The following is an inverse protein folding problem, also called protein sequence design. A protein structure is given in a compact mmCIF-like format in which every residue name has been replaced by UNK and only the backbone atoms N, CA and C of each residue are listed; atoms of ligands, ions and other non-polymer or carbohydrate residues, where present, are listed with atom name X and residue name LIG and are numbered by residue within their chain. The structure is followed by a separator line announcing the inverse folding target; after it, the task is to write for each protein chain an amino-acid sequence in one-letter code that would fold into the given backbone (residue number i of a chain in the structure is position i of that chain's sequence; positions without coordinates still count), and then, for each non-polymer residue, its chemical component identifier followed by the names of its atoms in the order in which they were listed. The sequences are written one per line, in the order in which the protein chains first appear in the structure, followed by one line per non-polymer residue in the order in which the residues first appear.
data_IF_963279893279
#
_entry.id   IF_963279893279
#
_cell.length_a   1.000
_cell.length_b   1.000
_cell.length_c   1.000
_cell.angle_alpha   90.00
_cell.angle_beta   90.00
_cell.angle_gamma   90.00
#
_symmetry.space_group_name_H-M   'P 1'
#
loop_
_entity.id
_entity.type
_entity.pdbx_description
1 polymer ?
#
# COMPACT_ATOMS: atom_id res chain seq x y z
N UNK A 1 -3.40 11.69 5.89
CA UNK A 1 -1.76 12.49 6.23
C UNK A 1 -2.21 13.41 7.60
N UNK A 2 -2.67 13.63 7.67
CA UNK A 2 -3.08 15.28 8.91
C UNK A 2 -3.07 13.35 10.47
N UNK A 3 -3.64 12.10 10.37
CA UNK A 3 -3.84 11.36 11.53
C UNK A 3 -1.97 10.64 11.60
N UNK A 4 -1.59 10.92 10.20
CA UNK A 4 -0.09 9.83 10.40
C UNK A 4 0.97 10.89 11.24
N UNK A 5 0.77 12.81 10.67
CA UNK A 5 1.39 13.56 11.18
C UNK A 5 0.95 13.68 13.01
N UNK A 6 -0.22 13.55 13.08
CA UNK A 6 -0.55 13.68 14.79
C UNK A 6 0.03 12.52 15.14
N UNK A 7 -0.16 11.28 14.55
CA UNK A 7 1.02 9.96 15.16
C UNK A 7 1.90 10.27 15.58
N UNK A 8 2.84 10.33 14.76
CA UNK A 8 4.44 10.99 14.84
C UNK A 8 4.56 11.75 15.85
N UNK A 9 3.51 12.68 16.22
CA UNK A 9 3.90 14.01 16.80
C UNK A 9 3.97 13.48 18.54
N UNK A 10 2.61 12.11 18.75
CA UNK A 10 1.88 11.80 19.63
C UNK A 10 3.53 10.85 20.04
N UNK A 11 3.99 10.04 19.43
CA UNK A 11 5.59 9.15 19.30
C UNK A 11 6.57 9.97 20.26
N UNK A 12 6.97 11.36 19.02
CA UNK A 12 7.90 11.96 19.79
C UNK A 12 7.37 12.76 20.90
N UNK A 13 6.38 13.26 21.15
CA UNK A 13 6.16 13.68 22.52
C UNK A 13 6.44 12.93 23.80
N UNK A 14 5.96 11.57 23.35
CA UNK A 14 6.18 10.78 24.38
C UNK A 14 7.52 9.91 24.60
N UNK A 15 7.92 10.16 23.51
CA UNK A 15 9.83 9.78 23.60
C UNK A 15 10.73 11.21 24.83
N UNK A 16 9.97 12.59 24.28
CA UNK A 16 10.90 14.02 25.28
C UNK A 16 10.33 13.64 26.68
N UNK A 17 9.01 13.77 26.55
CA UNK A 17 8.16 13.66 27.93
C UNK A 17 7.62 12.58 28.66
N UNK A 18 7.92 11.46 27.77
CA UNK A 18 6.63 10.31 28.47
C UNK A 18 7.99 9.83 29.72
N UNK A 19 6.95 8.92 30.70
CA UNK A 19 7.91 7.78 31.69
C UNK A 19 8.90 7.01 31.51
N UNK A 20 9.86 6.97 32.20
CA UNK A 20 10.66 5.84 31.93
C UNK A 20 10.45 4.16 32.20
N UNK A 21 9.06 4.05 32.27
CA UNK A 21 8.30 2.73 32.46
C UNK A 21 8.70 1.58 31.43
N UNK A 22 8.63 0.59 31.19
CA UNK A 22 9.19 -0.41 30.25
C UNK A 22 7.46 -0.94 29.69
N UNK A 23 7.19 -0.79 29.84
CA UNK A 23 5.44 -1.28 29.71
C UNK A 23 4.87 -0.08 28.47
N UNK A 24 4.66 -0.76 27.16
CA UNK A 24 3.94 -0.01 26.32
C UNK A 24 3.16 0.65 26.39
N UNK A 25 2.12 1.45 26.49
CA UNK A 25 1.11 2.06 26.91
C UNK A 25 0.35 2.05 25.46
N UNK A 26 -0.92 1.43 25.71
CA UNK A 26 -1.77 1.08 24.27
C UNK A 26 -2.17 2.12 23.12
N UNK A 27 -1.64 3.21 23.65
CA UNK A 27 -1.74 4.57 22.34
C UNK A 27 -0.53 4.71 21.59
N UNK A 28 0.48 4.57 21.96
CA UNK A 28 2.08 4.22 21.18
C UNK A 28 1.78 3.29 20.28
N UNK A 29 1.33 1.80 20.72
CA UNK A 29 1.13 0.93 19.71
C UNK A 29 0.14 0.74 18.92
N UNK A 30 -0.88 1.41 19.03
CA UNK A 30 -1.82 1.92 17.75
C UNK A 30 -1.36 3.34 16.97
N UNK A 31 -0.34 4.01 17.62
CA UNK A 31 0.35 5.42 17.08
C UNK A 31 1.69 4.63 15.80
N UNK A 32 2.21 3.96 16.33
CA UNK A 32 2.90 2.95 15.71
C UNK A 32 2.74 2.39 14.11
N UNK A 33 1.50 1.68 14.86
CA UNK A 33 0.87 0.92 13.60
C UNK A 33 -0.10 1.51 12.76
N UNK A 34 -0.25 2.61 13.29
CA UNK A 34 -1.18 3.68 11.63
C UNK A 34 0.02 4.29 11.11
N UNK A 35 1.35 4.24 11.50
CA UNK A 35 2.30 4.95 11.03
C UNK A 35 2.80 3.84 9.95
N UNK A 36 3.13 2.81 10.63
CA UNK A 36 3.73 1.66 9.74
C UNK A 36 2.70 1.38 8.59
N UNK A 37 1.42 1.52 8.89
CA UNK A 37 0.35 1.20 7.86
C UNK A 37 0.17 2.33 6.78
N UNK A 38 0.74 3.57 6.92
CA UNK A 38 1.02 4.45 6.25
C UNK A 38 1.91 4.44 4.94
N UNK A 39 2.80 3.84 5.84
CA UNK A 39 3.94 3.61 4.75
C UNK A 39 3.98 2.51 3.89
N UNK A 40 3.45 1.36 3.90
CA UNK A 40 2.95 -0.08 3.83
C UNK A 40 1.72 0.41 2.48
N UNK A 41 1.07 1.32 3.00
CA UNK A 41 0.32 1.58 1.90
C UNK A 41 0.46 2.64 0.70
N UNK A 42 1.75 3.49 0.96
CA UNK A 42 2.40 4.41 0.04
C UNK A 42 3.15 3.61 -1.11
N UNK A 43 3.51 2.62 -0.34
CA UNK A 43 4.38 0.87 -0.82
C UNK A 43 3.73 0.34 -2.12
N UNK A 44 3.06 -0.34 -1.20
CA UNK A 44 2.19 -1.23 -2.08
C UNK A 44 0.52 -0.92 -2.78
N UNK A 45 0.84 0.65 -2.98
CA UNK A 45 0.11 1.74 -3.86
C UNK A 45 0.18 1.15 -5.43
N UNK A 46 1.67 1.09 -5.74
CA UNK A 46 2.40 1.44 -6.98
C UNK A 46 2.12 0.17 -7.39
N UNK A 47 1.77 -0.73 -7.24
CA UNK A 47 1.56 -2.70 -7.10
C UNK A 47 0.10 -2.40 -7.89
N UNK A 48 -1.12 -2.22 -6.55
CA UNK A 48 -2.30 -1.94 -7.28
C UNK A 48 -2.71 -1.01 -8.14
N UNK A 49 -1.81 0.00 -8.49
CA UNK A 49 -2.15 1.03 -9.70
C UNK A 49 -1.65 -0.22 -10.47
N UNK A 50 -0.50 -1.02 -10.99
CA UNK A 50 -0.11 -1.65 -11.55
C UNK A 50 -1.33 -2.48 -12.12
N UNK A 51 -1.80 -2.98 -11.29
CA UNK A 51 -3.20 -4.48 -11.51
C UNK A 51 -4.24 -3.28 -12.13
N UNK A 52 -4.74 -2.52 -11.40
CA UNK A 52 -5.28 -1.59 -12.11
C UNK A 52 -5.63 -1.56 -13.51
N UNK A 53 -3.87 -0.96 -13.74
CA UNK A 53 -3.80 -0.78 -15.23
C UNK A 53 -4.17 -1.84 -16.16
N UNK A 54 -3.13 -2.96 -15.61
CA UNK A 54 -3.47 -4.74 -16.28
C UNK A 54 -4.89 -4.63 -16.53
N UNK A 55 -5.73 -4.89 -15.69
CA UNK A 55 -7.17 -5.06 -15.74
C UNK A 55 -8.17 -4.05 -16.53
N UNK A 56 -7.55 -2.82 -16.69
CA UNK A 56 -7.96 -1.93 -17.89
C UNK A 56 -7.53 -2.03 -19.50
N UNK A 57 -6.46 -2.63 -19.37
CA UNK A 57 -5.84 -3.14 -20.45
C UNK A 57 -6.35 -4.64 -21.04
N UNK A 58 -7.05 -5.20 -20.29
CA UNK A 58 -7.43 -6.72 -20.74
C UNK A 58 -9.23 -6.45 -21.07
N UNK A 59 -9.44 -6.13 -19.80
CA UNK A 59 -11.12 -5.59 -20.13
C UNK A 59 -10.93 -4.16 -20.41
N UNK A 60 -11.13 -3.92 -21.49
CA UNK A 60 -11.24 -2.60 -21.82
C UNK A 60 -12.63 -1.65 -21.98
N UNK A 61 -13.59 -2.90 -22.71
CA UNK A 61 -14.83 -2.69 -23.10
C UNK A 61 -16.03 -2.61 -22.14
N UNK A 62 -15.20 -3.36 -20.63
CA UNK A 62 -16.03 -3.50 -19.24
C UNK A 62 -15.57 -2.05 -18.73
N UNK A 63 -14.06 -2.16 -18.62
CA UNK A 63 -13.73 -0.61 -18.09
C UNK A 63 -14.51 0.75 -18.04
N UNK A 64 -14.53 0.80 -19.97
CA UNK A 64 -15.03 1.72 -20.76
C UNK A 64 -16.65 2.22 -20.24
N UNK A 65 -17.42 0.59 -19.80
CA UNK A 65 -18.98 0.76 -19.50
C UNK A 65 -19.20 1.54 -18.36
N UNK A 66 -18.66 2.35 -17.66
CA UNK A 66 -19.09 3.00 -16.77
C UNK A 66 -20.31 2.30 -15.46
N UNK A 67 -20.17 1.43 -15.90
CA UNK A 67 -21.12 0.32 -15.19
C UNK A 67 -21.03 0.02 -13.80
N UNK A 68 -21.71 0.24 -12.79
CA UNK A 68 -21.69 0.30 -11.06
C UNK A 68 -20.33 -1.31 -10.84
N UNK A 69 -20.57 -2.31 -11.41
CA UNK A 69 -19.43 -3.11 -11.57
C UNK A 69 -17.93 -2.69 -11.64
N UNK A 70 -17.66 -1.58 -11.91
CA UNK A 70 -16.45 -0.51 -12.45
C UNK A 70 -16.07 -0.17 -10.72
N UNK A 71 -16.95 0.25 -10.17
CA UNK A 71 -16.73 0.63 -8.59
C UNK A 71 -16.42 0.02 -7.57
N UNK A 72 -17.22 -1.16 -8.23
CA UNK A 72 -17.16 -2.47 -7.09
C UNK A 72 -15.64 -2.94 -6.88
N UNK A 73 -15.22 -3.11 -7.91
CA UNK A 73 -14.11 -3.55 -8.44
C UNK A 73 -12.66 -2.69 -7.81
N UNK A 74 -12.95 -1.03 -8.15
CA UNK A 74 -12.23 -0.14 -7.57
C UNK A 74 -12.15 0.01 -5.84
N UNK A 75 -13.26 -0.66 -5.44
CA UNK A 75 -13.48 -0.73 -3.80
C UNK A 75 -12.99 -2.64 -3.61
N UNK A 76 -13.12 -2.88 -4.06
CA UNK A 76 -11.88 -4.75 -3.86
C UNK A 76 -10.71 -3.96 -3.68
N UNK A 77 -10.05 -3.36 -4.56
CA UNK A 77 -8.42 -2.94 -5.21
C UNK A 77 -8.15 -2.19 -3.69
N UNK A 78 -8.55 -1.42 -3.37
CA UNK A 78 -8.54 -0.43 -2.06
C UNK A 78 -8.54 -0.86 -0.91
N UNK A 79 -9.66 -2.02 -0.69
CA UNK A 79 -9.80 -3.36 0.69
C UNK A 79 -8.85 -4.44 0.85
N UNK A 80 -8.42 -4.71 -0.58
CA UNK A 80 -7.34 -5.40 -0.32
C UNK A 80 -5.46 -4.82 -0.41
N UNK A 81 -5.53 -3.46 -0.84
CA UNK A 81 -4.96 -2.86 -0.15
C UNK A 81 -4.52 -2.01 0.90
N UNK A 82 -5.59 -1.77 1.72
CA UNK A 82 -5.58 -1.75 3.02
C UNK A 82 -5.53 -2.99 3.99
N UNK A 83 -6.14 -3.59 3.65
CA UNK A 83 -5.56 -5.42 4.26
C UNK A 83 -4.02 -5.51 3.96
N UNK A 84 -3.41 -5.64 2.73
CA UNK A 84 -1.84 -5.77 2.78
C UNK A 84 -1.15 -4.68 3.67
N UNK A 85 -1.43 -3.57 3.76
CA UNK A 85 -0.79 -2.19 4.47
C UNK A 85 -0.62 -2.41 6.14
N UNK A 86 -1.98 -2.68 6.27
CA UNK A 86 -2.65 -2.97 7.45
C UNK A 86 -1.69 -4.36 8.40
N UNK A 87 -1.75 -5.77 7.66
CA UNK A 87 -1.48 -6.95 7.89
C UNK A 87 0.34 -7.12 8.19
N UNK A 88 0.83 -6.29 7.36
CA UNK A 88 2.66 -5.70 7.23
C UNK A 88 2.63 -4.85 8.95
N UNK A 89 1.47 -3.87 8.92
CA UNK A 89 2.45 -3.29 9.95
C UNK A 89 1.96 -4.27 11.19
N UNK A 90 1.24 -4.85 11.35
CA UNK A 90 0.41 -5.62 12.68
C UNK A 90 1.79 -6.58 12.66
N UNK A 91 2.05 -7.12 11.58
CA UNK A 91 3.68 -8.37 12.00
C UNK A 91 4.61 -8.09 11.95
N UNK A 92 4.85 -6.64 11.51
CA UNK A 92 6.56 -5.49 12.23
C UNK A 92 5.71 -5.35 13.63
N UNK A 93 5.12 -4.74 14.16
CA UNK A 93 4.17 -3.98 15.64
C UNK A 93 4.80 -5.24 16.66
N UNK A 94 4.31 -6.70 16.44
CA UNK A 94 4.20 -7.81 17.23
C UNK A 94 5.87 -8.77 16.62
N UNK A 95 6.66 -8.20 16.25
CA UNK A 95 8.00 -8.33 16.35
C UNK A 95 7.93 -10.09 15.11
N UNK A 96 6.88 -10.39 14.33
CA UNK A 96 6.89 -11.62 14.15
C UNK A 96 7.78 -11.41 12.99
N UNK A 97 8.09 -9.75 12.53
CA UNK A 97 8.80 -9.51 11.34
C UNK A 97 10.08 -8.50 11.53
N UNK A 98 10.94 -8.97 10.88
CA UNK A 98 12.09 -7.88 11.18
C UNK A 98 12.33 -6.17 10.63
N UNK A 99 12.88 -5.06 10.77
CA UNK A 99 12.83 -4.59 10.11
C UNK A 99 13.29 -4.68 8.28
N UNK A 100 14.59 -5.34 8.82
CA UNK A 100 15.07 -6.11 7.65
C UNK A 100 13.94 -6.73 6.54
N UNK A 101 13.31 -7.67 7.05
CA UNK A 101 12.71 -8.36 6.34
C UNK A 101 11.39 -8.04 5.44
N UNK A 102 10.82 -6.54 6.88
CA UNK A 102 9.55 -5.82 5.59
C UNK A 102 10.18 -4.76 4.80
N UNK A 103 11.50 -4.65 4.77
CA UNK A 103 12.46 -3.15 3.21
C UNK A 103 12.69 -4.17 2.82
N UNK A 104 12.87 -5.71 2.87
CA UNK A 104 13.15 -6.56 1.33
C UNK A 104 11.73 -7.26 0.55
N UNK A 105 10.83 -7.04 1.97
CA UNK A 105 9.08 -7.31 1.18
C UNK A 105 8.90 -6.20 -0.39
N UNK A 106 9.02 -5.06 0.48
CA UNK A 106 8.97 -3.65 0.17
C UNK A 106 9.52 -3.58 -1.25
N UNK A 107 10.58 -3.84 -1.68
CA UNK A 107 11.70 -3.54 -2.52
C UNK A 107 11.17 -4.77 -3.99
N UNK A 108 11.28 -5.86 -3.35
CA UNK A 108 10.51 -6.91 -3.81
C UNK A 108 9.12 -6.43 -4.86
N UNK A 109 8.03 -5.93 -3.81
CA UNK A 109 7.07 -5.55 -4.49
C UNK A 109 7.22 -4.67 -4.92
N UNK A 110 7.73 -3.77 -5.09
CA UNK A 110 7.93 -2.33 -5.85
C UNK A 110 8.63 -2.73 -7.30
N UNK A 111 10.12 -3.51 -7.10
CA UNK A 111 10.23 -4.21 -8.88
C UNK A 111 9.34 -4.59 -9.41
N UNK A 112 8.36 -5.77 -8.78
CA UNK A 112 7.31 -6.53 -9.03
C UNK A 112 6.28 -5.27 -9.68
N UNK A 113 5.97 -4.30 -8.89
CA UNK A 113 5.05 -3.63 -9.59
C UNK A 113 5.29 -2.51 -11.02
N UNK A 114 7.23 -2.30 -10.98
CA UNK A 114 7.57 -1.27 -11.72
C UNK A 114 7.60 -2.36 -13.17
N UNK A 115 7.56 -3.61 -12.57
CA UNK A 115 7.70 -4.79 -13.98
C UNK A 115 6.58 -4.89 -14.58
N UNK A 116 5.34 -5.00 -13.77
CA UNK A 116 4.46 -4.84 -14.31
C UNK A 116 3.68 -3.98 -14.84
N UNK A 117 3.88 -2.51 -14.70
CA UNK A 117 3.96 -1.64 -15.41
C UNK A 117 4.45 -1.35 -16.51
N UNK A 118 5.57 -1.33 -16.70
CA UNK A 118 6.59 -1.45 -17.95
C UNK A 118 5.18 -2.84 -18.78
N UNK A 119 5.34 -3.64 -18.15
CA UNK A 119 4.84 -4.39 -19.19
C UNK A 119 3.49 -3.95 -19.92
N UNK A 120 2.56 -3.38 -19.33
CA UNK A 120 1.33 -3.38 -19.89
C UNK A 120 1.48 -1.81 -21.04
N UNK A 121 2.94 -1.07 -20.45
CA UNK A 121 3.12 0.12 -21.09
C UNK A 121 3.47 -0.72 -22.67
N UNK A 122 4.14 -1.16 -22.60
CA UNK A 122 5.17 -2.03 -24.12
C UNK A 122 3.63 -2.48 -24.89
N UNK A 123 2.61 -3.22 -24.07
CA UNK A 123 1.68 -4.10 -24.49
C UNK A 123 0.59 -2.92 -25.51
N UNK A 124 0.35 -2.02 -24.88
CA UNK A 124 -1.08 -0.73 -24.79
C UNK A 124 0.01 -0.10 -26.04
N UNK A 125 1.37 0.08 -26.39
CA UNK A 125 2.00 0.81 -27.64
C UNK A 125 2.09 -0.13 -28.70
N UNK A 126 2.22 -1.72 -28.69
CA UNK A 126 1.90 -2.35 -29.74
C UNK A 126 0.76 -2.23 -30.05
N UNK A 127 -0.32 -2.38 -29.30
CA UNK A 127 -1.95 -2.33 -30.27
C UNK A 127 -2.08 -0.92 -30.54
N UNK A 128 -1.40 0.00 -29.79
CA UNK A 128 -1.60 1.51 -31.01
C UNK A 128 -0.71 1.48 -32.26
N UNK A 129 0.26 0.71 -32.32
CA UNK A 129 0.93 0.81 -33.49
C UNK A 129 0.43 -0.23 -34.63
N UNK A 130 -0.31 -0.79 -34.11
CA UNK A 130 -1.18 -2.06 -35.12
C UNK A 130 -2.72 -1.48 -35.25
N UNK A 131 -2.74 -0.81 -34.73
CA UNK A 131 -4.16 0.23 -35.16
C UNK A 131 -4.04 1.34 -35.78
N UNK A 132 -2.89 1.86 -36.60
CA UNK A 132 -2.72 2.86 -37.07
C UNK A 132 -2.19 2.32 -38.55
#
# INVERSE_FOLDING_TARGET
TLICSCARLILIFHQVYGPIEYVEPPYLVMSSLIREAFKGYGLSFILILAIDRWIATVSWSWYESRNASTIIAFLLLEVAQLLISWTLAALLITEVITDQQITLIYAILLIIAVSCFIAVLRYNRREIEVLK
#
